data_IF_921953726258
#
_entry.id   IF_921953726258
#
_cell.length_a   1.000
_cell.length_b   1.000
_cell.length_c   1.000
_cell.angle_alpha   90.00
_cell.angle_beta   90.00
_cell.angle_gamma   90.00
#
_symmetry.space_group_name_H-M   'P 1'
#
loop_
_entity.id
_entity.type
_entity.pdbx_description
1 polymer ?
#
# COMPACT_ATOMS: atom_id res chain seq x y z
N UNK A 1 11.16 -12.23 -16.00
CA UNK A 1 11.18 -10.60 -15.63
C UNK A 1 9.39 -10.82 -15.53
N UNK A 2 9.37 -10.37 -14.32
CA UNK A 2 8.39 -9.64 -14.03
C UNK A 2 7.56 -8.19 -14.06
N UNK A 3 6.40 -7.98 -14.49
CA UNK A 3 5.97 -7.14 -15.08
C UNK A 3 5.20 -6.82 -14.17
N UNK A 4 5.23 -7.12 -12.37
CA UNK A 4 3.68 -6.33 -12.17
C UNK A 4 3.36 -5.01 -11.90
N UNK A 5 2.05 -4.72 -12.49
CA UNK A 5 1.60 -3.65 -12.48
C UNK A 5 0.74 -3.28 -11.28
N UNK A 6 0.08 -2.29 -10.76
CA UNK A 6 -0.50 -1.56 -10.07
C UNK A 6 -1.37 -0.90 -10.14
N UNK A 7 -2.66 -0.94 -9.55
CA UNK A 7 -3.98 0.31 -9.71
C UNK A 7 -3.64 1.01 -9.17
N UNK A 8 -4.11 2.12 -9.01
CA UNK A 8 -3.71 3.39 -8.30
C UNK A 8 -4.73 3.03 -6.84
N UNK A 9 -5.86 1.89 -6.60
CA UNK A 9 -6.02 1.58 -5.52
C UNK A 9 -5.55 0.84 -5.02
N UNK A 10 -4.49 -0.16 -5.75
CA UNK A 10 -3.60 -0.92 -4.60
C UNK A 10 -2.47 -0.15 -4.59
N UNK A 11 -2.17 1.17 -4.95
CA UNK A 11 -0.67 0.90 -4.54
C UNK A 11 -1.28 2.51 -3.49
N UNK A 12 -2.66 2.69 -3.21
CA UNK A 12 -3.43 3.47 -2.24
C UNK A 12 -3.19 2.51 -1.22
N UNK A 13 -3.31 1.20 -1.13
CA UNK A 13 -3.92 0.40 -0.01
C UNK A 13 -1.95 -0.05 0.12
N UNK A 14 -1.25 -0.12 -0.49
CA UNK A 14 -0.13 0.04 -0.19
C UNK A 14 0.54 0.96 0.17
N UNK A 15 0.34 2.22 0.25
CA UNK A 15 0.78 3.26 0.48
C UNK A 15 0.22 3.66 2.05
N UNK A 16 -1.15 3.34 2.53
CA UNK A 16 -1.46 3.03 3.94
C UNK A 16 -0.80 2.40 4.93
N UNK A 17 -0.36 1.36 4.45
CA UNK A 17 0.54 -0.35 5.78
C UNK A 17 1.66 0.20 4.54
N UNK A 18 2.32 0.90 4.12
CA UNK A 18 3.68 1.00 3.90
C UNK A 18 4.83 1.33 4.89
N UNK A 19 5.60 0.19 5.32
CA UNK A 19 6.73 -0.32 6.08
C UNK A 19 8.39 -0.10 5.69
N UNK A 20 8.91 0.16 6.54
CA UNK A 20 10.78 0.38 5.64
C UNK A 20 10.88 -0.33 4.78
N UNK A 21 10.43 -1.75 5.22
CA UNK A 21 10.49 -3.23 4.03
C UNK A 21 9.30 -3.80 2.97
N UNK A 22 9.46 -4.26 1.96
CA UNK A 22 8.94 -4.81 1.33
C UNK A 22 8.23 -5.83 2.15
N UNK A 23 8.81 -6.60 3.03
CA UNK A 23 8.58 -7.85 3.74
C UNK A 23 8.25 -7.67 4.46
N UNK A 24 8.00 -6.48 5.31
CA UNK A 24 7.39 -5.97 6.15
C UNK A 24 5.92 -5.67 6.07
N UNK A 25 6.38 -4.58 4.79
CA UNK A 25 4.60 -4.26 4.29
C UNK A 25 3.74 -5.38 3.98
N UNK A 26 4.51 -6.62 3.22
CA UNK A 26 3.80 -7.50 2.91
C UNK A 26 3.09 -8.41 4.35
N UNK A 27 4.07 -8.11 5.07
CA UNK A 27 3.26 -8.91 6.50
C UNK A 27 1.87 -7.91 7.10
N UNK A 28 2.34 -6.90 6.78
CA UNK A 28 1.20 -5.64 7.74
C UNK A 28 -0.10 -6.20 6.57
N UNK A 29 -0.33 -6.07 5.24
CA UNK A 29 -0.82 -6.21 4.54
C UNK A 29 -1.51 -7.88 4.69
N UNK A 30 -0.90 -8.96 5.42
CA UNK A 30 -1.72 -10.35 5.46
C UNK A 30 -2.31 -9.99 6.60
N UNK A 31 -1.78 -9.83 7.52
CA UNK A 31 -3.02 -9.59 9.39
C UNK A 31 -3.73 -8.49 9.20
N UNK A 32 -3.67 -7.28 7.79
CA UNK A 32 -4.95 -6.82 8.06
C UNK A 32 -6.15 -7.70 7.65
N UNK A 33 -5.69 -8.70 6.47
CA UNK A 33 -6.66 -9.90 5.91
C UNK A 33 -7.71 -10.02 6.32
N UNK A 34 -7.50 -10.58 7.81
CA UNK A 34 -9.03 -11.02 8.24
C UNK A 34 -9.58 -9.89 9.05
N UNK A 35 -8.73 -8.53 9.39
CA UNK A 35 -9.47 -7.25 9.80
C UNK A 35 -10.85 -6.50 8.71
N UNK A 36 -10.43 -7.47 7.54
CA UNK A 36 -10.90 -6.62 6.26
C UNK A 36 -12.38 -7.37 5.93
N UNK A 37 -12.13 -8.66 6.03
CA UNK A 37 -13.00 -9.33 5.82
C UNK A 37 -13.99 -9.23 5.63
N UNK A 38 -14.95 -8.47 6.41
CA UNK A 38 -16.42 -8.35 5.94
C UNK A 38 -16.39 -7.08 4.69
N UNK A 39 -15.39 -6.78 4.78
CA UNK A 39 -15.51 -5.67 3.82
C UNK A 39 -15.13 -6.06 2.44
N UNK A 40 -15.88 -6.24 1.54
CA UNK A 40 -15.86 -7.30 0.03
C UNK A 40 -14.54 -6.45 -0.82
N UNK A 41 -14.96 -5.60 -1.03
CA UNK A 41 -14.27 -4.57 -1.79
C UNK A 41 -12.54 -4.00 -1.15
N UNK A 42 -12.32 -4.35 0.30
CA UNK A 42 -11.78 -3.77 0.94
C UNK A 42 -10.74 -5.26 0.73
N UNK A 43 -11.31 -6.31 1.16
CA UNK A 43 -10.83 -7.68 1.16
C UNK A 43 -10.39 -8.37 -0.42
N UNK A 44 -11.02 -7.83 -1.13
CA UNK A 44 -10.94 -8.22 -2.48
C UNK A 44 -9.30 -7.23 -2.53
N UNK A 45 -9.86 -6.54 -2.76
CA UNK A 45 -7.91 -5.33 -2.78
C UNK A 45 -6.83 -6.47 -2.17
N UNK A 46 -6.72 -6.44 -0.98
CA UNK A 46 -5.97 -7.04 -0.20
C UNK A 46 -5.29 -8.06 -0.99
N UNK A 47 -6.92 -9.32 -1.04
CA UNK A 47 -6.00 -10.48 -1.44
C UNK A 47 -5.12 -10.21 -3.28
N UNK A 48 -5.82 -9.61 -4.13
CA UNK A 48 -5.31 -9.05 -5.17
C UNK A 48 -3.58 -8.44 -5.09
N UNK A 49 -3.07 -7.56 -4.04
CA UNK A 49 -2.27 -7.01 -3.75
C UNK A 49 -1.36 -7.69 -3.51
N UNK A 50 -1.51 -8.18 -2.43
CA UNK A 50 -0.60 -9.14 -2.13
C UNK A 50 0.38 -10.03 -2.62
N UNK A 51 0.11 -11.13 -3.13
CA UNK A 51 0.84 -11.74 -4.65
C UNK A 51 1.56 -10.91 -5.39
N UNK A 52 0.85 -9.63 -5.91
CA UNK A 52 1.35 -8.84 -6.96
C UNK A 52 2.68 -8.59 -5.87
N UNK A 53 2.79 -8.08 -4.84
CA UNK A 53 3.76 -7.41 -4.01
C UNK A 53 4.47 -8.78 -3.68
N UNK A 54 4.55 -10.08 -3.18
CA UNK A 54 5.62 -11.03 -3.51
C UNK A 54 6.30 -11.24 -4.85
N UNK A 55 6.00 -10.49 -5.84
CA UNK A 55 6.76 -10.57 -7.08
C UNK A 55 7.93 -9.51 -6.91
N UNK A 56 7.83 -8.66 -6.40
CA UNK A 56 8.69 -7.44 -6.32
C UNK A 56 10.09 -7.93 -5.72
N UNK A 57 10.63 -6.63 -5.68
CA UNK A 57 12.27 -6.97 -5.03
C UNK A 57 12.06 -5.63 -4.36
N UNK A 58 12.99 -5.55 -3.47
CA UNK A 58 13.20 -3.94 -2.17
C UNK A 58 13.47 -3.26 -3.52
N UNK A 59 14.03 -3.12 -4.09
CA UNK A 59 14.34 -1.53 -4.89
C UNK A 59 13.11 -1.26 -5.83
N UNK A 60 12.33 -2.35 -6.41
CA UNK A 60 11.25 -1.96 -7.14
C UNK A 60 10.09 -1.54 -5.89
N UNK A 61 10.21 -1.95 -5.01
CA UNK A 61 9.11 -1.56 -4.25
C UNK A 61 9.35 0.07 -3.40
N UNK A 62 10.75 0.00 -3.43
CA UNK A 62 11.08 1.57 -3.01
C UNK A 62 10.82 2.47 -4.54
N UNK A 63 11.08 1.66 -5.83
CA UNK A 63 10.17 2.83 -7.07
C UNK A 63 9.13 2.91 -7.22
N UNK A 64 8.45 2.25 -6.68
CA UNK A 64 7.04 2.78 -6.29
C UNK A 64 6.64 4.52 -6.19
N UNK A 65 7.48 4.84 -5.16
CA UNK A 65 6.88 6.13 -4.30
C UNK A 65 5.75 6.36 -3.92
N UNK A 66 5.46 5.27 -2.98
CA UNK A 66 3.80 5.44 -2.97
C UNK A 66 4.01 6.31 -2.13
N UNK A 67 4.72 7.57 -1.55
CA UNK A 67 4.31 8.34 -0.52
C UNK A 67 3.47 9.34 -1.37
N UNK A 68 3.89 9.42 -2.70
CA UNK A 68 2.52 10.24 -3.62
C UNK A 68 1.04 9.60 -3.99
N UNK A 69 1.19 8.58 -2.85
CA UNK A 69 -0.26 7.93 -2.70
C UNK A 69 -0.96 7.72 -1.39
N UNK A 70 -0.18 8.30 -0.65
CA UNK A 70 -0.70 8.24 1.06
C UNK A 70 -1.24 9.28 0.93
N UNK A 71 -2.71 8.87 1.73
CA UNK A 71 -4.03 9.63 1.94
C UNK A 71 -3.39 11.43 3.07
N UNK A 72 -3.73 12.36 2.63
CA UNK A 72 -3.69 12.97 3.27
C UNK A 72 -3.76 13.10 4.74
N UNK A 73 -2.89 13.76 5.03
CA UNK A 73 -2.81 13.78 6.73
C UNK A 73 -3.05 15.02 7.49
N UNK A 74 -3.82 15.46 8.24
CA UNK A 74 -4.33 16.51 9.03
C UNK A 74 -3.30 17.60 8.95
N UNK A 75 -1.84 17.25 10.22
CA UNK A 75 -0.96 17.57 10.36
C UNK A 75 -0.34 18.12 8.95
N UNK A 76 -0.32 17.61 8.03
CA UNK A 76 0.22 18.04 6.57
C UNK A 76 -0.44 19.07 6.28
N UNK A 77 -1.91 19.21 5.98
CA UNK A 77 -2.38 19.79 5.62
C UNK A 77 -2.06 21.17 6.84
N UNK A 78 -2.91 20.99 7.68
CA UNK A 78 -2.41 22.14 8.52
C UNK A 78 -1.33 23.18 8.21
N UNK A 79 -0.32 22.30 8.33
CA UNK A 79 0.85 22.82 7.72
C UNK A 79 0.97 23.80 6.86
N UNK A 80 0.46 22.98 5.78
CA UNK A 80 0.48 23.95 4.38
C UNK A 80 -1.20 24.74 4.40
N UNK A 81 -1.54 24.74 5.05
CA UNK A 81 -2.61 25.63 4.93
C UNK A 81 -2.84 26.58 5.29
N UNK A 82 -2.28 26.49 6.85
CA UNK A 82 -2.53 27.50 7.43
C UNK A 82 -1.34 28.27 7.22
N UNK A 83 -1.16 28.43 7.25
CA UNK A 83 -0.28 29.27 6.87
C UNK A 83 -0.26 29.88 6.69
#
# INVERSE_FOLDING_TARGET
MSNVRFDELELMLMAMFEQPTLKDTIQVLTEVQPLVAEDAEMSALVQQTIPKMQQLTEPQFKGLELEWYKPDEPNKKTEVAEK
#
